data_IF_851469421341
#
_entry.id   IF_851469421341
#
_cell.length_a   1.000
_cell.length_b   1.000
_cell.length_c   1.000
_cell.angle_alpha   90.00
_cell.angle_beta   90.00
_cell.angle_gamma   90.00
#
_symmetry.space_group_name_H-M   'P 1'
#
loop_
_entity.id
_entity.type
_entity.pdbx_description
1 polymer ?
#
# COMPACT_ATOMS: atom_id res chain seq x y z
N UNK A 1 -13.16 5.45 -4.06
CA UNK A 1 -12.02 5.70 -4.46
C UNK A 1 -10.64 4.99 -4.20
N UNK A 2 -10.11 4.50 -3.52
CA UNK A 2 -9.38 3.09 -3.69
C UNK A 2 -9.33 2.30 -4.61
N UNK A 3 -10.44 1.44 -5.38
CA UNK A 3 -10.83 1.21 -6.25
C UNK A 3 -9.73 2.38 -7.18
N UNK A 4 -10.05 3.23 -7.72
CA UNK A 4 -9.79 3.67 -9.22
C UNK A 4 -8.30 3.57 -9.05
N UNK A 5 -7.68 3.67 -7.83
CA UNK A 5 -5.69 3.39 -7.37
C UNK A 5 -5.85 2.14 -8.31
N UNK A 6 -6.15 1.27 -7.89
CA UNK A 6 -5.84 -0.30 -8.07
C UNK A 6 -6.12 -0.44 -9.42
N UNK A 7 -7.40 0.12 -10.32
CA UNK A 7 -7.64 0.15 -11.76
C UNK A 7 -6.34 0.36 -12.49
N UNK A 8 -5.48 1.22 -12.09
CA UNK A 8 -4.49 2.06 -12.53
C UNK A 8 -3.05 1.14 -12.39
N UNK A 9 -2.78 0.14 -11.60
CA UNK A 9 -1.58 -0.55 -11.62
C UNK A 9 -1.67 -1.01 -12.58
N UNK A 10 -0.16 -1.52 -13.24
CA UNK A 10 0.07 -1.96 -14.08
C UNK A 10 -0.32 -1.16 -15.38
N UNK A 11 -0.98 -0.42 -15.26
CA UNK A 11 -1.18 0.42 -16.79
C UNK A 11 -0.68 2.28 -16.32
N UNK A 12 -0.10 2.68 -15.54
CA UNK A 12 0.02 3.74 -15.29
C UNK A 12 1.20 4.37 -13.91
N UNK A 13 1.25 2.96 -13.03
CA UNK A 13 2.24 2.59 -12.24
C UNK A 13 2.39 1.44 -11.58
N UNK A 14 3.61 1.28 -11.16
CA UNK A 14 4.47 -0.31 -10.47
C UNK A 14 3.41 -0.31 -9.07
N UNK A 15 2.87 -1.33 -8.94
CA UNK A 15 2.37 -1.41 -7.70
C UNK A 15 3.41 -2.44 -6.88
N UNK A 16 3.95 -2.25 -5.31
CA UNK A 16 4.92 -2.71 -5.02
C UNK A 16 4.23 -3.11 -3.75
N UNK A 17 4.14 -4.51 -3.36
CA UNK A 17 3.48 -4.93 -1.97
C UNK A 17 4.20 -5.89 -1.19
N UNK A 18 4.56 -6.28 -0.20
CA UNK A 18 5.28 -7.31 0.35
C UNK A 18 4.06 -8.36 0.99
N UNK A 19 4.27 -9.50 1.31
CA UNK A 19 3.60 -10.78 2.05
C UNK A 19 3.83 -9.95 3.48
N UNK A 20 4.35 -9.03 4.21
CA UNK A 20 3.59 -9.07 5.58
C UNK A 20 2.31 -7.81 5.23
N UNK A 21 2.73 -6.91 4.36
CA UNK A 21 1.57 -5.87 4.23
C UNK A 21 0.04 -6.46 3.44
N UNK A 22 0.17 -7.51 3.07
CA UNK A 22 -0.97 -8.51 2.46
C UNK A 22 -1.42 -9.32 3.51
N UNK A 23 -0.84 -9.81 4.19
CA UNK A 23 -1.26 -10.89 5.68
C UNK A 23 -1.96 -9.55 6.80
N UNK A 24 -1.63 -8.11 6.50
CA UNK A 24 -2.08 -7.33 7.44
C UNK A 24 -3.94 -6.69 6.65
N UNK A 25 -3.88 -7.09 5.50
CA UNK A 25 -5.11 -6.61 4.92
C UNK A 25 -5.84 -7.83 4.62
N UNK A 26 -5.27 -9.24 4.99
CA UNK A 26 -5.97 -10.03 5.14
C UNK A 26 -6.61 -9.86 6.47
N UNK A 27 -5.44 -9.61 7.64
CA UNK A 27 -6.22 -9.42 9.24
C UNK A 27 -7.27 -8.64 9.24
N UNK A 28 -6.62 -7.19 8.72
CA UNK A 28 -8.02 -6.12 8.81
C UNK A 28 -9.91 -7.04 8.26
N UNK A 29 -9.27 -7.48 7.03
CA UNK A 29 -10.57 -7.89 6.31
C UNK A 29 -11.21 -8.50 6.91
N UNK A 30 -10.53 -9.60 7.81
CA UNK A 30 -10.85 -10.74 8.54
C UNK A 30 -11.83 -10.13 9.74
N UNK A 31 -11.09 -9.21 10.60
CA UNK A 31 -11.62 -8.64 11.84
C UNK A 31 -13.57 -8.72 11.71
N UNK A 32 -13.69 -9.25 13.00
CA UNK A 32 -15.71 -9.27 13.33
C UNK A 32 -16.55 -7.91 12.68
N UNK A 33 -15.43 -6.97 13.46
CA UNK A 33 -16.10 -5.28 12.90
C UNK A 33 -15.95 -5.17 11.39
N UNK A 34 -15.44 -5.66 10.68
CA UNK A 34 -15.45 -5.87 9.10
C UNK A 34 -16.59 -6.85 8.65
N UNK A 35 -16.60 -7.65 9.34
CA UNK A 35 -17.28 -8.75 8.96
C UNK A 35 -18.76 -8.49 8.77
N UNK A 36 -19.25 -7.16 9.03
CA UNK A 36 -20.74 -6.81 9.31
C UNK A 36 -20.92 -5.92 7.79
N UNK A 37 -19.79 -5.32 7.15
CA UNK A 37 -19.71 -5.27 5.71
C UNK A 37 -20.00 -6.82 4.54
N UNK A 38 -19.52 -7.73 5.09
CA UNK A 38 -20.00 -9.19 4.11
C UNK A 38 -19.19 -9.91 3.72
N UNK A 39 -17.94 -9.41 3.87
CA UNK A 39 -17.14 -10.22 3.58
C UNK A 39 -16.98 -11.73 3.49
N UNK A 40 -17.04 -12.28 3.16
CA UNK A 40 -16.32 -14.17 3.38
C UNK A 40 -14.91 -14.28 2.82
N UNK A 41 -14.58 -15.47 3.21
CA UNK A 41 -12.79 -15.70 3.33
C UNK A 41 -13.05 -16.11 1.89
N UNK A 42 -13.76 -16.63 1.00
CA UNK A 42 -13.60 -16.57 -0.38
C UNK A 42 -13.33 -15.25 -1.47
N UNK A 43 -14.07 -14.24 -0.83
CA UNK A 43 -14.16 -12.92 -1.18
C UNK A 43 -12.45 -12.35 -0.96
N UNK A 44 -12.47 -12.41 0.54
CA UNK A 44 -11.09 -11.77 0.72
C UNK A 44 -9.59 -12.53 0.08
N UNK A 45 -9.61 -13.89 0.30
CA UNK A 45 -8.67 -14.38 -0.94
C UNK A 45 -8.42 -14.14 -2.26
N UNK A 46 -9.88 -14.20 -2.89
CA UNK A 46 -10.03 -13.75 -3.94
C UNK A 46 -9.20 -11.86 -4.34
N UNK A 47 -9.72 -11.10 -3.50
CA UNK A 47 -9.15 -9.66 -3.41
C UNK A 47 -7.87 -10.07 -3.21
N UNK A 48 -7.10 -10.62 -2.11
CA UNK A 48 -6.01 -10.65 -2.29
C UNK A 48 -4.93 -11.39 -3.52
N UNK A 49 -5.75 -12.89 -3.78
CA UNK A 49 -4.70 -12.90 -5.22
C UNK A 49 -4.83 -11.95 -6.25
N UNK A 50 -5.81 -11.28 -6.72
CA UNK A 50 -5.96 -9.86 -7.29
C UNK A 50 -4.86 -8.79 -6.61
N UNK A 51 -4.75 -8.98 -5.80
CA UNK A 51 -3.68 -7.81 -5.53
C UNK A 51 -2.35 -8.45 -5.48
N UNK A 52 -2.01 -9.60 -5.27
CA UNK A 52 -1.02 -10.17 -5.41
C UNK A 52 -0.20 -10.60 -6.97
N UNK A 53 -1.63 -10.52 -8.09
CA UNK A 53 -1.24 -10.53 -9.41
C UNK A 53 -0.80 -8.97 -9.79
N UNK A 54 -0.68 -8.25 -9.46
CA UNK A 54 -1.13 -6.98 -9.78
C UNK A 54 0.26 -6.24 -9.31
N UNK A 55 0.64 -6.97 -8.06
CA UNK A 55 1.88 -6.09 -7.27
C UNK A 55 3.33 -6.97 -7.55
N UNK A 56 4.31 -5.83 -7.81
CA UNK A 56 5.90 -6.50 -7.73
C UNK A 56 5.49 -6.62 -6.42
N UNK A 57 5.98 -8.11 -5.80
CA UNK A 57 6.09 -8.67 -4.73
C UNK A 57 7.63 -8.82 -4.30
N UNK A 58 7.84 -7.46 -3.09
CA UNK A 58 8.96 -7.66 -2.57
C UNK A 58 9.20 -8.61 -0.96
N UNK A 59 9.89 -9.19 -1.12
CA UNK A 59 10.31 -10.49 -0.12
C UNK A 59 11.19 -10.17 0.36
N UNK A 60 12.78 -9.36 0.63
CA UNK A 60 13.52 -8.98 1.32
C UNK A 60 13.08 -7.27 1.28
N UNK A 61 13.46 -7.15 2.64
CA UNK A 61 13.94 -5.80 3.19
C UNK A 61 14.59 -5.12 4.45
N UNK A 62 15.10 -4.23 4.00
CA UNK A 62 16.25 -3.73 5.32
C UNK A 62 15.25 -3.52 6.75
N UNK A 63 16.06 -4.69 7.88
CA UNK A 63 15.01 -3.83 9.11
C UNK A 63 15.25 -2.30 9.03
N UNK A 64 14.19 -1.22 9.52
CA UNK A 64 14.03 -0.17 9.42
C UNK A 64 13.60 0.26 10.95
N UNK A 65 13.68 1.13 11.68
CA UNK A 65 13.26 1.78 13.02
C UNK A 65 12.51 2.99 12.87
N UNK A 66 12.12 3.98 12.47
CA UNK A 66 11.91 4.96 12.20
C UNK A 66 10.79 5.47 12.93
N UNK A 67 9.65 5.00 12.87
CA UNK A 67 8.24 5.27 13.18
C UNK A 67 8.34 4.14 14.99
N UNK A 68 8.49 5.34 15.92
CA UNK A 68 8.16 4.91 17.38
C UNK A 68 7.38 4.18 17.83
N UNK A 69 6.18 5.61 17.68
CA UNK A 69 4.72 5.44 18.33
C UNK A 69 4.01 3.82 17.24
N UNK A 70 4.50 3.54 16.25
CA UNK A 70 3.86 2.13 15.70
C UNK A 70 4.90 1.37 15.01
N UNK A 71 5.89 0.73 15.65
CA UNK A 71 6.95 -0.20 14.78
C UNK A 71 6.30 -0.79 13.76
N UNK A 72 5.13 -1.16 13.87
CA UNK A 72 4.29 -2.17 12.52
C UNK A 72 4.46 -1.26 11.26
N UNK A 73 4.37 -0.27 11.29
CA UNK A 73 4.67 0.55 9.77
C UNK A 73 5.48 0.90 9.23
N UNK A 74 6.98 0.68 9.86
CA UNK A 74 8.19 0.37 9.03
C UNK A 74 8.07 -0.68 8.22
N UNK A 75 7.55 -1.40 8.63
CA UNK A 75 7.54 -2.42 7.18
C UNK A 75 7.37 -1.91 5.83
N UNK A 76 6.02 -0.83 5.60
CA UNK A 76 5.63 -0.06 4.48
C UNK A 76 7.04 0.93 3.96
N UNK A 77 7.58 1.10 5.02
CA UNK A 77 9.15 2.22 4.41
C UNK A 77 10.15 0.95 3.72
N UNK A 78 10.05 -0.12 4.81
CA UNK A 78 10.93 -1.22 4.58
C UNK A 78 10.76 -1.72 3.07
N UNK A 79 8.97 -1.70 2.47
CA UNK A 79 8.90 -2.57 1.84
C UNK A 79 8.73 -1.73 0.61
N UNK A 80 8.94 -0.36 0.39
CA UNK A 80 9.12 1.32 -0.76
C UNK A 80 10.49 0.91 -0.86
N UNK A 81 11.33 1.13 0.25
CA UNK A 81 12.98 1.14 0.21
C UNK A 81 13.36 0.25 -0.70
N UNK A 82 13.49 -1.05 -0.37
CA UNK A 82 13.39 -2.21 -1.17
C UNK A 82 13.00 -2.66 -2.28
N UNK A 83 12.09 -1.91 -2.68
CA UNK A 83 11.53 -1.83 -4.30
C UNK A 83 11.79 -0.34 -4.87
N UNK A 84 12.93 0.11 -4.29
CA UNK A 84 13.03 1.53 -4.96
C UNK A 84 12.18 2.52 -5.43
N UNK A 85 10.94 2.35 -4.52
CA UNK A 85 10.09 3.04 -5.14
C UNK A 85 9.54 4.51 -5.04
N UNK A 86 9.34 5.25 -6.34
CA UNK A 86 9.35 6.99 -5.80
C UNK A 86 7.94 7.08 -4.80
N UNK A 87 7.10 6.76 -4.26
CA UNK A 87 5.78 6.48 -3.71
C UNK A 87 5.41 5.71 -2.59
N UNK A 88 4.97 6.06 -1.59
CA UNK A 88 4.14 5.56 -0.12
C UNK A 88 3.27 5.69 -0.69
N UNK A 89 1.76 5.42 -0.62
CA UNK A 89 0.22 5.42 -0.43
C UNK A 89 -0.65 5.39 0.16
N UNK A 90 -0.45 6.16 1.27
CA UNK A 90 -1.27 5.88 3.29
C UNK A 90 -2.22 6.98 3.33
N UNK A 91 -3.15 6.56 4.31
CA UNK A 91 -3.85 7.09 5.40
C UNK A 91 -3.66 7.05 6.70
N UNK A 92 -2.40 6.03 6.35
CA UNK A 92 -2.33 6.58 8.17
C UNK A 92 -0.97 7.65 8.58
N UNK A 93 -1.83 8.31 9.53
CA UNK A 93 -0.91 9.38 9.92
C UNK A 93 0.73 9.36 10.55
N UNK A 94 0.89 8.16 10.96
CA UNK A 94 2.13 8.08 11.48
C UNK A 94 2.91 8.01 10.32
N UNK A 95 2.72 7.28 8.90
CA UNK A 95 3.55 7.52 7.56
C UNK A 95 3.14 9.02 7.18
N UNK A 96 2.29 9.77 7.20
CA UNK A 96 2.02 10.89 6.18
C UNK A 96 2.78 11.97 7.38
N UNK A 97 2.90 12.30 8.79
CA UNK A 97 4.09 12.60 9.08
C UNK A 97 5.20 13.11 8.83
N UNK A 98 5.74 11.90 8.19
CA UNK A 98 7.14 11.88 7.53
C UNK A 98 7.49 12.49 6.14
N UNK A 99 6.18 12.57 5.56
CA UNK A 99 6.27 13.35 4.11
C UNK A 99 7.21 12.56 3.33
N UNK A 100 8.14 12.15 3.33
CA UNK A 100 9.15 11.85 2.48
C UNK A 100 10.55 11.17 3.72
N UNK A 101 10.55 9.76 2.71
CA UNK A 101 11.73 8.95 3.52
C UNK A 101 12.59 8.81 2.25
N UNK A 102 13.87 8.85 3.05
CA UNK A 102 15.24 8.26 1.69
C UNK A 102 14.92 8.67 0.01
N UNK A 103 13.86 9.72 -0.34
CA UNK A 103 13.73 10.29 -1.60
C UNK A 103 12.20 9.81 -2.08
N UNK A 104 11.41 8.53 -1.18
CA UNK A 104 10.32 8.16 -0.86
C UNK A 104 9.18 9.14 -0.70
N UNK A 105 8.62 9.84 -1.69
CA UNK A 105 7.10 10.58 -1.39
C UNK A 105 6.55 9.87 -0.67
N UNK A 106 5.38 10.42 0.49
CA UNK A 106 4.68 10.18 1.43
C UNK A 106 3.30 10.50 1.15
N UNK A 107 2.41 9.99 0.17
CA UNK A 107 1.02 10.89 0.10
C UNK A 107 -0.29 10.30 0.29
N UNK A 108 -1.11 11.00 0.55
CA UNK A 108 -2.61 10.05 0.61
C UNK A 108 -2.92 9.77 -0.43
N UNK A 109 -4.08 8.65 -0.77
CA UNK A 109 -4.62 8.66 -1.68
C UNK A 109 -4.87 10.06 -3.18
N UNK A 110 -5.85 10.82 -2.87
CA UNK A 110 -6.13 11.70 -3.24
C UNK A 110 -5.14 12.31 -4.04
N UNK A 111 -4.28 12.53 -3.26
CA UNK A 111 -3.34 13.89 -3.89
C UNK A 111 -2.23 12.64 -4.83
N UNK A 112 -1.84 11.44 -5.04
CA UNK A 112 -1.31 10.51 -5.74
C UNK A 112 -2.90 10.11 -7.27
N UNK A 113 -3.86 10.23 -6.81
CA UNK A 113 -4.65 10.26 -8.16
C UNK A 113 -4.59 11.30 -8.75
N UNK A 114 -4.46 12.48 -8.56
CA UNK A 114 -4.52 13.70 -9.03
C UNK A 114 -3.25 13.94 -9.87
N UNK A 115 -1.82 13.28 -9.17
CA UNK A 115 -0.58 13.13 -10.30
C UNK A 115 -1.04 12.54 -11.45
N UNK A 116 -1.58 10.96 -11.01
CA UNK A 116 -1.61 10.26 -11.96
C UNK A 116 -2.94 11.12 -13.07
N UNK A 117 -3.91 11.53 -12.66
CA UNK A 117 -4.31 12.20 -13.64
C UNK A 117 -3.96 13.27 -14.48
N UNK A 118 -2.85 14.23 -14.25
CA UNK A 118 -2.11 15.21 -14.29
C UNK A 118 -1.11 14.99 -15.63
N UNK A 119 -0.49 13.54 -15.55
CA UNK A 119 0.47 13.06 -16.68
C UNK A 119 -0.46 12.95 -18.11
N UNK A 120 -1.66 12.51 -18.02
CA UNK A 120 -2.47 11.87 -19.08
C UNK A 120 -3.05 13.66 -19.80
N UNK A 121 -2.34 14.40 -19.67
CA UNK A 121 -2.89 15.72 -20.42
C UNK A 121 -1.91 16.46 -20.94
N UNK A 122 -0.63 15.61 -21.70
CA UNK A 122 0.08 15.84 -22.50
C UNK A 122 0.80 15.13 -23.39
#
# INVERSE_FOLDING_TARGET
MNGRVLALAGERYELCLSPAILAEVRRVLSYPRLRRYGYSEEEVEEFLGTLRKAAFLVRRWPRIRVIREDPADDRVLACALAANADYIVSKDEHLQKLREYQGIRILPTEAFLAILTRETGR
#
